data_IF_535883183037
#
_entry.id   IF_535883183037
#
_cell.length_a   1.000
_cell.length_b   1.000
_cell.length_c   1.000
_cell.angle_alpha   90.00
_cell.angle_beta   90.00
_cell.angle_gamma   90.00
#
_symmetry.space_group_name_H-M   'P 1'
#
loop_
_entity.id
_entity.type
_entity.pdbx_description
1 polymer ?
#
# COMPACT_ATOMS: atom_id res chain seq x y z
N UNK A 1 -18.38 3.07 -11.17
CA UNK A 1 -17.80 2.22 -11.48
C UNK A 1 -16.79 2.30 -11.80
N UNK A 2 -16.93 2.72 -13.21
CA UNK A 2 -15.75 3.63 -14.28
C UNK A 2 -14.28 4.06 -13.58
N UNK A 3 -15.29 4.77 -12.83
CA UNK A 3 -13.95 5.53 -12.15
C UNK A 3 -12.97 5.15 -11.59
N UNK A 4 -13.37 3.58 -10.31
CA UNK A 4 -12.74 3.03 -9.86
C UNK A 4 -11.93 1.78 -10.31
N UNK A 5 -12.54 1.40 -11.94
CA UNK A 5 -11.59 0.67 -12.83
C UNK A 5 -10.32 1.64 -13.51
N UNK A 6 -10.60 2.90 -13.38
CA UNK A 6 -9.23 3.28 -14.46
C UNK A 6 -8.96 3.85 -12.69
N UNK A 7 -8.89 4.03 -11.83
CA UNK A 7 -8.04 4.61 -10.71
C UNK A 7 -6.88 3.80 -10.27
N UNK A 8 -5.90 4.69 -10.00
CA UNK A 8 -4.26 4.00 -9.20
C UNK A 8 -3.92 4.45 -8.29
N UNK A 9 -4.70 3.79 -7.35
CA UNK A 9 -4.33 3.73 -5.82
C UNK A 9 -3.02 3.44 -4.94
N UNK A 10 -2.16 4.27 -4.56
CA UNK A 10 -0.86 4.16 -3.94
C UNK A 10 -1.28 3.83 -2.48
N UNK A 11 -0.69 2.79 -2.15
CA UNK A 11 -1.14 2.09 -0.60
C UNK A 11 0.48 2.17 0.02
N UNK A 12 0.78 2.71 1.14
CA UNK A 12 2.36 2.81 1.83
C UNK A 12 2.13 2.53 2.71
N UNK A 13 2.23 1.38 3.40
CA UNK A 13 2.29 0.81 4.86
C UNK A 13 1.44 -0.35 4.96
N UNK A 14 1.73 -1.58 5.49
CA UNK A 14 1.45 -3.19 5.21
C UNK A 14 0.63 -3.41 6.32
N UNK A 15 0.79 -2.60 7.36
CA UNK A 15 0.91 -2.89 8.63
C UNK A 15 -0.85 -3.64 9.58
N UNK A 16 -1.06 -2.66 10.76
CA UNK A 16 -2.24 -2.76 10.93
C UNK A 16 -3.45 -1.93 10.29
N UNK A 17 -3.33 -0.98 9.93
CA UNK A 17 -4.12 0.00 8.96
C UNK A 17 -4.53 -0.38 7.52
N UNK A 18 -3.35 -0.30 7.08
CA UNK A 18 -2.75 -0.43 5.82
C UNK A 18 -3.39 -1.72 4.66
N UNK A 19 -2.60 -2.64 5.21
CA UNK A 19 -3.15 -3.60 5.31
C UNK A 19 -4.85 -4.01 5.06
N UNK A 20 -5.72 -3.52 5.93
CA UNK A 20 -7.20 -3.39 6.09
C UNK A 20 -7.39 -2.84 4.48
N UNK A 21 -7.01 -1.61 4.74
CA UNK A 21 -7.63 -0.36 3.64
C UNK A 21 -6.99 -0.75 2.40
N UNK A 22 -6.02 -1.64 2.13
CA UNK A 22 -5.97 -2.00 0.49
C UNK A 22 -6.61 -3.12 0.46
N UNK A 23 -6.74 -3.97 1.41
CA UNK A 23 -8.14 -4.77 0.93
C UNK A 23 -9.68 -4.77 0.54
N UNK A 24 -9.93 -3.20 1.32
CA UNK A 24 -10.95 -3.36 0.82
C UNK A 24 -11.23 -1.95 -0.35
N UNK A 25 -9.84 -1.67 -0.49
CA UNK A 25 -9.87 -1.15 -1.91
C UNK A 25 -9.99 -2.16 -3.44
N UNK A 26 -9.23 -3.29 -3.45
CA UNK A 26 -9.16 -4.25 -3.61
C UNK A 26 -10.48 -4.60 -4.07
N UNK A 27 -11.31 -5.07 -3.00
CA UNK A 27 -12.50 -5.63 -2.59
C UNK A 27 -13.37 -4.97 -3.61
N UNK A 28 -13.47 -3.36 -3.80
CA UNK A 28 -14.13 -2.71 -4.10
C UNK A 28 -14.13 -2.33 -5.87
N UNK A 29 -13.08 -3.12 -6.31
CA UNK A 29 -12.76 -3.37 -7.72
C UNK A 29 -11.94 -2.26 -8.20
N UNK A 30 -10.89 -1.91 -7.68
CA UNK A 30 -10.02 -1.15 -7.98
C UNK A 30 -9.41 -1.81 -9.33
N UNK A 31 -8.91 -0.24 -10.46
CA UNK A 31 -8.22 -1.34 -11.66
C UNK A 31 -7.16 -0.91 -11.48
N UNK A 32 -6.52 -0.60 -10.70
CA UNK A 32 -4.78 -0.83 -10.26
C UNK A 32 -4.32 -0.04 -9.06
N UNK A 33 -3.55 -1.12 -8.67
CA UNK A 33 -2.93 -0.81 -6.89
C UNK A 33 -1.54 -0.82 -7.00
N UNK A 34 -0.37 -0.11 -6.46
CA UNK A 34 0.88 0.04 -5.86
C UNK A 34 0.67 -0.19 -4.58
N UNK A 35 1.42 -1.21 -4.04
CA UNK A 35 1.37 -1.83 -2.57
C UNK A 35 3.48 -1.37 -1.60
N UNK A 36 3.41 -0.63 -1.05
CA UNK A 36 4.65 -0.87 -0.82
C UNK A 36 4.80 -1.14 0.69
N UNK A 37 6.41 -1.92 1.41
CA UNK A 37 6.16 -2.33 2.60
C UNK A 37 6.91 -2.72 2.06
N UNK A 38 8.65 -2.89 3.62
CA UNK A 38 9.45 -3.55 3.21
C UNK A 38 9.27 -4.83 4.51
N UNK A 39 8.61 -4.51 5.53
CA UNK A 39 8.75 -5.07 6.26
C UNK A 39 8.68 -7.20 6.26
N UNK A 40 9.09 -7.85 6.89
CA UNK A 40 8.27 -9.37 7.15
C UNK A 40 7.08 -9.01 8.00
N UNK A 41 6.72 -10.97 8.17
CA UNK A 41 5.76 -10.60 9.41
C UNK A 41 6.97 -11.00 10.79
N UNK A 42 6.35 -10.76 11.59
CA UNK A 42 6.69 -10.75 12.80
C UNK A 42 5.81 -11.47 13.56
N UNK A 43 6.66 -12.50 15.10
CA UNK A 43 5.03 -12.73 16.01
C UNK A 43 4.21 -11.66 16.86
N UNK A 44 4.58 -10.96 16.73
CA UNK A 44 4.15 -9.27 17.80
C UNK A 44 2.81 -8.98 16.74
N UNK A 45 3.48 -9.47 15.04
CA UNK A 45 2.03 -8.80 13.91
C UNK A 45 0.56 -9.37 14.53
N UNK A 46 0.96 -10.91 14.65
CA UNK A 46 -0.31 -11.73 14.57
C UNK A 46 -1.55 -11.34 15.01
N UNK A 47 -1.59 -10.74 16.17
CA UNK A 47 -2.66 -9.90 16.94
C UNK A 47 -3.25 -8.53 16.24
N UNK A 48 -3.40 -8.17 15.24
CA UNK A 48 -4.14 -7.23 14.53
C UNK A 48 -3.97 -7.02 13.21
N UNK A 49 -2.82 -8.06 12.48
CA UNK A 49 -2.44 -7.31 11.00
C UNK A 49 -2.73 -8.50 10.43
N UNK A 50 -3.86 -8.24 9.14
CA UNK A 50 -4.14 -8.86 8.02
C UNK A 50 -2.95 -9.56 7.96
N UNK A 51 -1.54 -9.70 7.11
CA UNK A 51 -1.23 -10.95 6.57
C UNK A 51 -0.38 -11.77 7.85
N UNK A 52 -0.23 -11.55 8.73
CA UNK A 52 0.11 -11.95 10.14
C UNK A 52 -0.48 -13.12 10.40
N UNK A 53 -0.15 -14.12 10.38
CA UNK A 53 -0.63 -15.75 10.71
C UNK A 53 0.86 -16.61 11.02
N UNK A 54 0.63 -17.39 11.81
CA UNK A 54 1.69 -18.66 11.76
C UNK A 54 2.44 -19.28 10.72
N UNK A 55 2.18 -19.12 9.90
CA UNK A 55 2.28 -19.82 8.55
C UNK A 55 2.63 -18.91 7.52
N UNK A 56 3.05 -18.03 8.36
CA UNK A 56 3.19 -16.75 7.18
C UNK A 56 4.79 -15.90 7.56
N UNK A 57 4.82 -16.12 9.06
CA UNK A 57 6.04 -15.72 9.69
C UNK A 57 7.54 -15.51 8.73
N UNK A 58 7.87 -14.22 9.37
CA UNK A 58 9.62 -14.28 8.02
C UNK A 58 9.23 -14.33 6.96
N UNK A 59 8.15 -14.15 6.10
CA UNK A 59 7.03 -13.45 4.82
C UNK A 59 7.34 -12.38 4.42
N UNK A 60 7.39 -11.44 3.80
CA UNK A 60 6.98 -10.14 3.43
C UNK A 60 5.91 -9.86 3.34
N UNK A 61 5.24 -9.09 3.61
CA UNK A 61 4.12 -8.62 4.42
C UNK A 61 3.18 -7.59 2.85
N UNK A 62 4.48 -7.43 1.93
CA UNK A 62 3.94 -6.96 0.83
C UNK A 62 3.17 -8.19 -0.28
N UNK A 63 4.71 -9.21 -0.50
CA UNK A 63 4.01 -10.21 -1.00
C UNK A 63 3.24 -11.33 -0.56
N UNK A 64 2.76 -11.37 0.38
CA UNK A 64 1.49 -12.08 1.14
C UNK A 64 0.50 -11.16 0.55
N UNK A 65 0.04 -10.15 1.17
CA UNK A 65 -1.38 -9.60 0.29
C UNK A 65 -1.09 -9.42 -1.02
N UNK A 66 -0.08 -9.36 -1.93
CA UNK A 66 -0.19 -9.54 -2.96
C UNK A 66 -0.79 -10.96 -4.01
N UNK A 67 -0.46 -11.69 -3.09
CA UNK A 67 -1.39 -13.63 -3.61
C UNK A 67 -2.57 -13.20 -3.23
N UNK A 68 -2.87 -12.60 -2.12
CA UNK A 68 -4.31 -12.35 -1.38
C UNK A 68 -4.95 -11.65 -2.36
N UNK A 69 -4.83 -10.34 -2.85
CA UNK A 69 -5.27 -9.16 -3.75
C UNK A 69 -5.61 -9.76 -4.99
N UNK A 70 -4.67 -10.66 -5.53
CA UNK A 70 -4.66 -11.10 -7.16
C UNK A 70 -5.84 -12.16 -6.83
N UNK A 71 -5.97 -12.88 -5.69
CA UNK A 71 -6.95 -13.87 -5.65
C UNK A 71 -8.51 -13.32 -5.20
N UNK A 72 -8.69 -12.27 -4.82
CA UNK A 72 -9.88 -11.25 -4.67
C UNK A 72 -10.01 -10.61 -6.05
N UNK A 73 -9.23 -10.35 -6.36
CA UNK A 73 -9.30 -9.13 -7.85
C UNK A 73 -8.93 -9.40 -8.76
N UNK A 74 -8.76 -10.69 -9.37
CA UNK A 74 -7.81 -11.50 -10.83
C UNK A 74 -7.60 -10.26 -12.07
N UNK A 75 -8.59 -9.21 -11.76
CA UNK A 75 -8.18 -8.41 -12.26
C UNK A 75 -7.69 -6.96 -12.48
N UNK A 76 -7.29 -7.06 -11.34
CA UNK A 76 -6.31 -6.00 -10.95
C UNK A 76 -4.84 -5.68 -11.17
N UNK A 77 -4.13 -5.21 -11.79
CA UNK A 77 -3.34 -4.68 -12.41
C UNK A 77 -2.73 -3.67 -10.61
N UNK A 78 -1.47 -5.08 -10.25
CA UNK A 78 -0.61 -4.79 -8.86
C UNK A 78 0.38 -4.78 -9.19
N UNK A 79 1.02 -4.08 -8.57
CA UNK A 79 2.62 -3.25 -8.26
C UNK A 79 2.83 -3.46 -6.71
N UNK A 80 4.25 -4.30 -6.69
CA UNK A 80 4.28 -4.59 -5.49
C UNK A 80 5.75 -3.99 -5.17
N UNK A 81 5.91 -3.19 -4.36
CA UNK A 81 7.21 -2.70 -3.70
C UNK A 81 7.76 -3.17 -2.77
N UNK A 82 8.68 -4.02 -2.17
CA UNK A 82 8.67 -4.45 -1.22
C UNK A 82 10.06 -3.68 -0.03
N UNK A 83 10.00 -2.54 -0.32
CA UNK A 83 10.93 -1.46 -0.23
C UNK A 83 10.77 -0.18 0.70
N UNK A 84 12.12 -0.04 1.45
CA UNK A 84 11.59 1.22 2.55
C UNK A 84 11.45 2.44 1.64
N UNK A 85 10.53 3.30 2.12
CA UNK A 85 10.85 4.38 1.83
C UNK A 85 11.47 5.52 2.62
N UNK A 86 12.07 6.24 1.80
CA UNK A 86 13.07 6.96 2.16
C UNK A 86 12.54 8.42 1.60
N UNK A 87 13.28 9.50 1.95
CA UNK A 87 13.10 10.82 1.62
C UNK A 87 13.73 11.09 0.34
N UNK A 88 14.77 10.10 -0.22
CA UNK A 88 15.59 10.40 -1.65
C UNK A 88 14.27 9.25 -2.25
N UNK A 89 13.24 8.58 -2.07
CA UNK A 89 12.78 7.70 -3.01
C UNK A 89 11.68 8.12 -3.31
N UNK A 90 11.28 8.67 -2.50
CA UNK A 90 9.65 9.14 -2.35
C UNK A 90 9.05 10.15 -3.43
N UNK A 91 9.78 10.89 -3.89
CA UNK A 91 9.35 12.32 -5.40
C UNK A 91 9.63 10.93 -6.41
N UNK A 92 10.44 10.02 -6.64
CA UNK A 92 10.56 9.06 -7.19
C UNK A 92 9.31 8.05 -7.74
N UNK A 93 8.87 7.44 -6.26
CA UNK A 93 7.93 7.07 -6.16
C UNK A 93 6.15 7.41 -7.01
N UNK A 94 5.90 8.70 -6.50
CA UNK A 94 4.79 9.06 -7.50
C UNK A 94 5.05 9.75 -8.19
N UNK A 95 6.15 9.97 -8.65
CA UNK A 95 6.78 10.34 -10.17
C UNK A 95 6.40 9.07 -11.25
N UNK A 96 6.38 7.98 -10.69
CA UNK A 96 6.83 7.11 -11.53
C UNK A 96 5.42 6.35 -12.28
N UNK A 97 4.15 6.93 -11.25
CA UNK A 97 2.84 6.20 -12.31
C UNK A 97 2.01 7.23 -11.87
N UNK A 98 1.11 7.62 -12.64
CA UNK A 98 -0.20 8.91 -12.31
C UNK A 98 -1.32 8.39 -11.40
N UNK A 99 -0.69 8.95 -9.99
CA UNK A 99 -1.64 7.76 -8.98
C UNK A 99 -2.66 8.88 -8.98
N UNK A 100 -4.01 8.41 -8.57
CA UNK A 100 -5.27 9.18 -8.65
C UNK A 100 -5.56 9.64 -7.27
N UNK A 101 -4.77 8.78 -6.05
CA UNK A 101 -5.02 8.64 -4.64
C UNK A 101 -3.63 7.60 -3.70
N UNK A 102 -3.48 8.45 -3.14
CA UNK A 102 -2.27 7.76 -1.91
C UNK A 102 -2.98 7.65 -0.73
N UNK A 103 -3.21 6.24 -0.38
CA UNK A 103 -3.22 5.61 0.83
C UNK A 103 -1.82 6.13 2.00
N UNK A 104 -1.40 6.47 3.26
CA UNK A 104 -0.87 6.48 3.87
C UNK A 104 -0.99 6.23 4.89
N UNK A 105 -0.25 5.19 5.41
CA UNK A 105 -0.26 4.10 6.90
C UNK A 105 1.31 3.74 7.25
N UNK A 106 1.95 5.09 6.65
CA UNK A 106 2.94 4.62 7.63
C UNK A 106 3.34 5.43 8.97
N UNK A 107 4.04 4.79 9.70
CA UNK A 107 4.28 5.29 11.46
C UNK A 107 5.47 5.88 12.10
N UNK A 108 6.08 6.29 10.60
CA UNK A 108 7.14 6.80 11.45
C UNK A 108 6.91 8.31 10.72
N UNK A 109 7.20 9.29 11.27
CA UNK A 109 6.52 10.34 11.25
C UNK A 109 7.15 10.93 10.14
N UNK A 110 8.97 11.26 9.81
CA UNK A 110 9.34 11.69 9.03
C UNK A 110 9.16 11.48 7.51
N UNK A 111 9.11 10.23 6.64
CA UNK A 111 8.66 9.67 5.82
C UNK A 111 7.28 10.17 5.66
N UNK A 112 6.24 10.04 6.80
CA UNK A 112 5.07 10.08 6.22
C UNK A 112 4.95 11.45 6.20
N UNK A 113 5.21 12.54 6.75
CA UNK A 113 5.29 14.19 6.54
C UNK A 113 5.43 14.19 5.15
N UNK A 114 6.96 13.69 4.77
CA UNK A 114 7.51 14.05 3.52
C UNK A 114 6.71 13.53 2.51
N UNK A 115 5.82 12.35 2.38
CA UNK A 115 4.89 11.59 1.50
C UNK A 115 4.16 12.54 0.94
N UNK A 116 3.23 13.33 2.44
CA UNK A 116 2.23 14.04 2.52
C UNK A 116 2.35 15.56 1.67
N UNK A 117 3.71 16.08 1.96
CA UNK A 117 3.84 17.06 1.03
C UNK A 117 3.97 16.97 -0.24
N UNK A 118 5.04 16.03 -0.49
CA UNK A 118 5.36 15.83 -1.80
C UNK A 118 3.87 15.37 -2.50
N UNK A 119 3.26 14.16 -2.47
CA UNK A 119 1.45 13.83 -3.07
C UNK A 119 0.55 15.63 -2.92
N UNK A 120 1.09 16.36 -2.19
CA UNK A 120 0.34 18.04 -2.00
C UNK A 120 0.34 18.82 -3.61
N UNK A 121 2.05 18.57 -3.43
CA UNK A 121 2.56 19.47 -4.79
C UNK A 121 2.16 18.52 -6.12
N UNK A 122 1.42 17.41 -5.96
CA UNK A 122 1.35 16.74 -7.61
C UNK A 122 -0.35 16.78 -7.13
N UNK A 123 -0.69 17.39 -6.53
CA UNK A 123 -2.37 17.59 -6.52
C UNK A 123 -3.18 16.10 -6.41
N UNK A 124 -2.21 14.79 -5.67
CA UNK A 124 -2.73 13.42 -5.98
C UNK A 124 -3.61 13.66 -4.15
N UNK A 125 -4.86 12.67 -4.82
CA UNK A 125 -5.78 12.50 -3.64
C UNK A 125 -5.06 11.78 -2.63
N UNK A 126 -5.71 11.83 -0.94
CA UNK A 126 -4.86 11.07 -0.15
C UNK A 126 -5.52 11.15 0.90
N UNK A 127 -5.32 9.92 1.44
CA UNK A 127 -5.86 9.56 3.54
C UNK A 127 -4.31 9.15 4.04
N UNK A 128 -4.26 9.65 5.11
CA UNK A 128 -3.47 9.47 6.57
C UNK A 128 -4.46 8.42 7.68
N UNK A 129 -3.55 7.65 7.60
CA UNK A 129 -4.06 6.74 8.79
C UNK A 129 -3.33 6.23 9.93
#
# INVERSE_FOLDING_TARGET
>A
MKRLRRAHVLVVGLGGVGAYAAEMICRAGVGRMTIVDADTVQPTNINRQLPALHSTLGQKKAEILASRFRDINPALELRVLPVFLKDENIPELLDDAAYDFVVDAIDTLAPKCHLIAESMKRQIGRAHV
#
